data_IF_186230999288
#
_entry.id   IF_186230999288
#
_cell.length_a   1.000
_cell.length_b   1.000
_cell.length_c   1.000
_cell.angle_alpha   90.00
_cell.angle_beta   90.00
_cell.angle_gamma   90.00
#
_symmetry.space_group_name_H-M   'P 1'
#
loop_
_entity.id
_entity.type
_entity.pdbx_description
1 polymer ?
#
# COMPACT_ATOMS: atom_id res chain seq x y z
N UNK A 1 -10.82 -56.72 -28.13
CA UNK A 1 -9.87 -55.77 -28.34
C UNK A 1 -9.62 -54.92 -28.86
N UNK A 2 -9.83 -54.27 -28.03
CA UNK A 2 -9.29 -52.66 -27.59
C UNK A 2 -9.13 -51.66 -28.53
N UNK A 3 -9.47 -50.57 -28.69
CA UNK A 3 -9.61 -49.42 -27.36
C UNK A 3 -10.86 -48.49 -27.52
N UNK A 4 -11.37 -48.60 -26.64
CA UNK A 4 -12.32 -46.88 -26.18
C UNK A 4 -11.24 -46.29 -25.26
N UNK A 5 -10.49 -45.56 -25.93
CA UNK A 5 -9.77 -44.67 -25.15
C UNK A 5 -10.68 -43.00 -24.88
N UNK A 6 -11.78 -43.12 -24.13
CA UNK A 6 -12.28 -41.85 -23.79
C UNK A 6 -11.30 -40.81 -22.98
N UNK A 7 -11.19 -40.27 -24.15
CA UNK A 7 -10.57 -38.65 -24.27
C UNK A 7 -10.71 -37.66 -22.91
N UNK A 8 -10.94 -38.54 -21.53
CA UNK A 8 -10.91 -37.24 -20.54
C UNK A 8 -9.86 -36.36 -20.50
N UNK A 9 -10.13 -35.82 -21.35
CA UNK A 9 -9.86 -33.70 -21.54
C UNK A 9 -11.24 -33.19 -20.96
N UNK A 10 -11.74 -33.57 -20.14
CA UNK A 10 -12.91 -32.68 -19.52
C UNK A 10 -11.76 -31.02 -18.38
N UNK A 11 -12.61 -29.79 -19.41
CA UNK A 11 -12.26 -29.02 -19.02
C UNK A 11 -10.47 -27.81 -19.80
N UNK A 12 -10.28 -28.48 -21.02
CA UNK A 12 -9.30 -27.68 -21.62
C UNK A 12 -10.24 -26.20 -22.48
N UNK A 13 -9.92 -25.66 -21.90
CA UNK A 13 -10.91 -24.22 -23.05
C UNK A 13 -10.02 -23.42 -23.78
N UNK A 14 -9.91 -23.38 -24.90
CA UNK A 14 -9.39 -23.08 -25.99
C UNK A 14 -9.85 -21.47 -26.22
N UNK A 15 -8.46 -20.07 -26.01
CA UNK A 15 -8.94 -18.71 -25.68
C UNK A 15 -7.75 -17.85 -26.80
N UNK A 16 -8.24 -16.95 -27.58
CA UNK A 16 -7.65 -16.77 -29.00
C UNK A 16 -7.03 -15.51 -28.15
N UNK A 17 -5.56 -15.28 -28.59
CA UNK A 17 -4.38 -14.98 -27.85
C UNK A 17 -5.05 -13.43 -28.20
N UNK A 18 -5.16 -13.06 -28.93
CA UNK A 18 -5.61 -11.06 -29.29
C UNK A 18 -6.74 -10.97 -28.36
N UNK A 19 -8.18 -12.10 -28.03
CA UNK A 19 -9.02 -11.40 -26.91
C UNK A 19 -8.33 -11.77 -25.23
N UNK A 20 -7.43 -12.20 -25.55
CA UNK A 20 -6.93 -12.76 -23.93
C UNK A 20 -5.55 -11.50 -23.35
N UNK A 21 -4.93 -11.14 -24.90
CA UNK A 21 -4.26 -9.80 -24.07
C UNK A 21 -5.11 -8.75 -24.32
N UNK A 22 -5.65 -8.34 -24.41
CA UNK A 22 -6.83 -6.94 -24.44
C UNK A 22 -7.49 -7.20 -23.03
N UNK A 23 -8.17 -8.17 -22.85
CA UNK A 23 -8.77 -8.31 -21.56
C UNK A 23 -7.81 -8.22 -20.48
N UNK A 24 -6.78 -9.04 -20.49
CA UNK A 24 -6.04 -9.42 -19.84
C UNK A 24 -4.96 -7.72 -19.64
N UNK A 25 -4.65 -6.83 -20.55
CA UNK A 25 -4.19 -5.27 -20.67
C UNK A 25 -5.34 -4.68 -19.80
N UNK A 26 -6.34 -4.50 -20.50
CA UNK A 26 -7.24 -3.68 -19.62
C UNK A 26 -7.88 -4.19 -17.89
N UNK A 27 -7.82 -5.09 -18.26
CA UNK A 27 -8.59 -5.46 -16.15
C UNK A 27 -6.94 -4.78 -15.62
N UNK A 28 -6.03 -4.86 -15.77
CA UNK A 28 -4.79 -4.64 -15.33
C UNK A 28 -4.86 -3.35 -15.05
N UNK A 29 -4.60 -2.44 -16.39
CA UNK A 29 -4.96 -0.89 -16.54
C UNK A 29 -5.59 -0.64 -15.36
N UNK A 30 -7.28 -1.12 -15.46
CA UNK A 30 -8.03 -0.51 -14.98
C UNK A 30 -8.12 -0.83 -13.26
N UNK A 31 -7.31 -1.82 -12.66
CA UNK A 31 -6.86 -1.68 -11.56
C UNK A 31 -6.15 -1.34 -11.25
N UNK A 32 -4.78 -0.55 -12.14
CA UNK A 32 -3.49 -0.20 -11.62
C UNK A 32 -4.51 1.34 -11.59
N UNK A 33 -5.15 2.29 -12.46
CA UNK A 33 -5.87 3.03 -12.55
C UNK A 33 -6.65 3.52 -11.03
N UNK A 34 -7.65 2.70 -10.69
CA UNK A 34 -8.55 2.75 -10.23
C UNK A 34 -7.88 2.07 -8.33
N UNK A 35 -7.35 1.59 -8.48
CA UNK A 35 -7.14 0.57 -6.86
C UNK A 35 -5.38 0.95 -6.61
N UNK A 36 -4.76 1.73 -7.17
CA UNK A 36 -3.53 2.21 -7.18
C UNK A 36 -2.86 3.19 -7.13
N UNK A 37 -2.84 3.64 -8.66
CA UNK A 37 -2.01 5.15 -9.10
C UNK A 37 -2.98 6.36 -8.52
N UNK A 38 -4.43 6.33 -8.97
CA UNK A 38 -4.82 7.89 -8.88
C UNK A 38 -5.41 7.88 -7.22
N UNK A 39 -5.21 8.91 -6.37
CA UNK A 39 -5.95 9.56 -5.37
C UNK A 39 -7.31 9.35 -5.88
N UNK A 40 -8.24 9.04 -4.60
CA UNK A 40 -9.98 9.95 -4.42
C UNK A 40 -10.25 11.11 -4.33
N UNK A 41 -10.69 11.70 -5.24
CA UNK A 41 -11.08 12.99 -5.36
C UNK A 41 -11.56 13.93 -3.80
N UNK A 42 -12.32 12.62 -3.16
CA UNK A 42 -13.15 13.11 -1.65
C UNK A 42 -11.58 13.63 -0.85
N UNK A 43 -10.65 12.68 -0.59
CA UNK A 43 -9.94 12.79 0.18
C UNK A 43 -8.65 13.04 -0.27
N UNK A 44 -8.05 13.08 -1.00
CA UNK A 44 -6.92 13.02 -1.76
C UNK A 44 -5.97 12.11 -1.75
N UNK A 45 -6.35 10.85 -1.11
CA UNK A 45 -5.59 9.93 -0.75
C UNK A 45 -5.58 8.52 -1.81
N UNK A 46 -4.40 7.85 -1.89
CA UNK A 46 -4.58 6.78 -2.77
C UNK A 46 -4.96 5.83 -1.77
N UNK A 47 -4.95 4.89 -2.00
CA UNK A 47 -5.49 3.32 -0.83
C UNK A 47 -4.34 3.21 -0.55
N UNK A 48 -3.01 3.17 -0.63
CA UNK A 48 -1.91 2.84 0.27
C UNK A 48 -2.44 3.89 1.91
N UNK A 49 -2.13 5.04 1.48
CA UNK A 49 -2.29 6.01 2.65
C UNK A 49 -3.35 5.45 3.32
N UNK A 50 -4.34 5.73 2.44
CA UNK A 50 -5.59 5.44 3.48
C UNK A 50 -5.66 4.07 4.04
N UNK A 51 -5.15 2.76 3.42
CA UNK A 51 -4.67 1.90 4.81
C UNK A 51 -3.99 2.16 5.92
N UNK A 52 -2.96 2.87 5.52
CA UNK A 52 -1.97 3.45 6.24
C UNK A 52 -2.61 3.99 7.70
N UNK A 53 -3.28 5.28 7.25
CA UNK A 53 -3.68 6.49 8.16
C UNK A 53 -4.90 5.42 8.96
N UNK A 54 -5.97 4.04 8.36
CA UNK A 54 -6.79 3.75 9.00
C UNK A 54 -6.27 2.91 9.83
N UNK A 55 -4.98 2.11 9.54
CA UNK A 55 -4.22 0.78 10.71
C UNK A 55 -3.67 1.78 12.12
N UNK A 56 -3.35 3.06 11.72
CA UNK A 56 -2.53 3.55 12.97
C UNK A 56 -4.11 4.21 13.89
N UNK A 57 -4.92 4.59 12.70
CA UNK A 57 -6.07 4.98 13.68
C UNK A 57 -6.46 3.31 14.64
N UNK A 58 -6.74 2.32 14.03
CA UNK A 58 -7.10 1.23 14.67
C UNK A 58 -6.12 1.14 15.97
N UNK A 59 -4.99 1.04 15.69
CA UNK A 59 -3.61 1.06 16.92
C UNK A 59 -3.74 2.12 17.84
N UNK A 60 -4.70 2.87 17.67
CA UNK A 60 -4.86 4.30 18.51
C UNK A 60 -3.70 5.39 18.52
N UNK A 61 -2.85 5.15 17.25
CA UNK A 61 -1.41 6.22 17.16
C UNK A 61 -2.08 7.51 16.68
N UNK A 62 -2.57 8.36 17.71
CA UNK A 62 -2.87 9.88 17.78
C UNK A 62 -1.95 10.20 18.04
N UNK A 63 -1.83 11.52 17.56
CA UNK A 63 -0.61 12.84 17.75
C UNK A 63 -0.49 13.17 19.43
N UNK A 64 -1.18 12.68 19.79
CA UNK A 64 -0.92 13.06 21.92
C UNK A 64 -0.29 11.62 22.57
N UNK A 65 -0.34 10.45 21.41
CA UNK A 65 0.94 8.97 22.47
C UNK A 65 2.03 9.23 22.22
N UNK A 66 2.87 8.41 22.82
CA UNK A 66 4.28 7.80 22.19
C UNK A 66 4.29 7.53 20.98
N UNK A 67 5.49 7.17 20.39
CA UNK A 67 5.64 6.84 19.09
C UNK A 67 5.85 5.60 19.24
N UNK A 68 5.08 4.34 17.77
CA UNK A 68 5.63 3.16 17.76
C UNK A 68 6.65 3.14 16.84
N UNK A 69 7.22 1.67 17.05
CA UNK A 69 7.83 1.28 15.66
C UNK A 69 7.08 1.13 14.10
N UNK A 70 8.08 2.00 13.94
CA UNK A 70 7.31 1.49 11.99
C UNK A 70 7.59 0.36 11.82
N UNK A 71 8.14 -0.64 12.17
CA UNK A 71 7.40 -2.20 11.89
C UNK A 71 6.29 -2.65 12.04
N UNK A 72 6.32 -2.21 13.24
CA UNK A 72 4.70 -2.57 14.12
C UNK A 72 3.49 -1.95 12.95
N UNK A 73 3.41 -0.69 12.78
CA UNK A 73 2.45 -0.23 11.85
C UNK A 73 2.73 -0.68 10.52
N UNK A 74 3.80 -1.13 9.58
CA UNK A 74 4.18 -1.70 8.45
C UNK A 74 3.18 -3.07 8.53
N UNK A 75 3.34 -3.88 9.80
CA UNK A 75 3.13 -5.23 9.90
C UNK A 75 1.40 -5.32 10.54
N UNK A 76 0.59 -4.66 11.18
CA UNK A 76 -0.80 -4.09 11.42
C UNK A 76 -1.22 -3.90 9.48
N UNK A 77 -0.65 -2.92 8.72
CA UNK A 77 -1.02 -2.40 7.75
C UNK A 77 -1.06 -4.03 6.36
N UNK A 78 -0.15 -4.52 6.48
CA UNK A 78 0.08 -5.90 5.50
C UNK A 78 -0.37 -7.02 5.87
N UNK A 79 -1.08 -7.25 7.43
CA UNK A 79 -1.91 -8.14 8.02
C UNK A 79 -3.10 -7.54 8.18
N UNK A 80 -3.36 -7.18 7.87
CA UNK A 80 -4.99 -6.73 8.01
C UNK A 80 -5.46 -6.04 6.53
N UNK A 81 -4.95 -5.12 5.99
CA UNK A 81 -5.30 -4.11 4.95
C UNK A 81 -4.58 -4.15 3.33
N UNK A 82 -3.60 -4.71 3.21
CA UNK A 82 -2.83 -4.31 2.21
C UNK A 82 -1.99 -5.49 2.05
N UNK A 83 -2.76 -6.07 1.14
CA UNK A 83 -1.91 -7.53 0.74
C UNK A 83 -0.81 -7.06 -0.70
N UNK A 84 0.19 -6.56 -0.26
CA UNK A 84 1.50 -6.32 -0.93
C UNK A 84 3.07 -5.83 -0.86
N UNK A 85 3.49 -5.95 -0.73
CA UNK A 85 5.10 -5.72 -0.05
C UNK A 85 5.21 -4.48 0.98
N UNK A 86 5.90 -5.07 1.91
CA UNK A 86 6.01 -3.88 3.08
C UNK A 86 6.96 -3.34 2.79
N UNK A 87 7.53 -2.88 2.32
CA UNK A 87 8.66 -1.68 1.30
C UNK A 87 7.44 -0.34 0.84
N UNK A 88 6.18 -1.20 0.08
CA UNK A 88 5.68 -0.05 -0.32
C UNK A 88 5.04 0.77 0.51
N UNK A 89 4.88 0.26 1.27
CA UNK A 89 3.84 0.88 3.02
C UNK A 89 4.99 1.59 3.56
N UNK A 90 5.94 1.00 4.07
CA UNK A 90 7.33 2.29 4.24
C UNK A 90 7.48 3.40 3.98
N UNK A 91 7.84 2.69 2.52
CA UNK A 91 7.85 4.27 1.77
C UNK A 91 7.15 5.24 1.73
N UNK A 92 5.71 4.86 1.60
CA UNK A 92 4.68 5.46 1.53
C UNK A 92 4.40 6.13 2.99
N UNK A 93 4.51 5.37 3.96
CA UNK A 93 4.88 5.83 5.59
C UNK A 93 5.88 7.22 5.32
N UNK A 94 6.74 6.59 4.81
CA UNK A 94 8.03 7.76 5.31
C UNK A 94 8.04 8.91 4.50
N UNK A 95 7.33 8.99 2.96
CA UNK A 95 6.66 10.05 2.58
C UNK A 95 5.71 10.92 3.08
N UNK A 96 4.75 10.59 3.88
CA UNK A 96 3.76 10.97 4.40
C UNK A 96 4.27 11.70 5.64
N UNK A 97 5.38 11.26 5.99
CA UNK A 97 5.78 12.15 7.57
C UNK A 97 7.19 13.06 7.20
N UNK A 98 7.56 13.22 5.81
CA UNK A 98 8.71 14.33 5.33
C UNK A 98 7.76 15.95 4.80
N UNK A 99 8.56 16.63 6.09
CA UNK A 99 7.89 18.16 5.76
C UNK A 99 8.29 18.77 4.38
N UNK A 100 9.20 18.01 3.26
CA UNK A 100 9.90 18.56 2.07
C UNK A 100 9.14 18.12 1.17
N UNK A 101 8.14 16.71 1.33
CA UNK A 101 7.90 16.00 0.05
C UNK A 101 6.27 16.20 0.96
N UNK A 102 5.51 16.72 1.89
CA UNK A 102 4.36 17.00 1.68
C UNK A 102 3.92 18.50 2.81
N UNK A 103 3.08 19.08 2.24
CA UNK A 103 3.06 20.36 2.68
C UNK A 103 2.34 20.33 4.03
N UNK A 104 1.40 19.50 4.32
CA UNK A 104 0.66 19.01 5.79
C UNK A 104 1.06 17.34 5.59
N UNK A 105 1.96 17.45 6.84
CA UNK A 105 2.36 16.10 6.73
C UNK A 105 1.20 15.05 7.76
N UNK A 106 1.10 14.08 7.22
CA UNK A 106 0.06 13.35 7.83
C UNK A 106 0.39 12.11 8.97
N UNK A 107 1.31 11.58 8.71
CA UNK A 107 2.16 10.97 10.10
C UNK A 107 3.19 11.78 10.54
N UNK A 108 3.66 11.74 12.01
CA UNK A 108 4.53 12.33 12.82
C UNK A 108 5.84 11.16 12.97
N UNK A 109 6.70 11.11 11.89
CA UNK A 109 8.04 10.16 12.33
C UNK A 109 9.17 11.11 14.04
N UNK A 110 9.51 9.79 14.24
CA UNK A 110 10.88 10.08 14.82
C UNK A 110 11.89 9.51 14.30
N UNK A 111 13.48 9.87 14.60
CA UNK A 111 13.97 9.00 13.43
C UNK A 111 14.94 9.24 12.18
N UNK A 112 15.39 9.01 11.37
CA UNK A 112 16.04 9.48 10.21
C UNK A 112 14.75 9.12 9.39
N UNK A 113 14.26 10.02 8.49
CA UNK A 113 13.52 9.58 7.41
C UNK A 113 13.33 10.43 6.42
N UNK A 114 14.78 10.15 6.10
CA UNK A 114 15.84 11.13 4.98
C UNK A 114 15.77 12.20 5.00
N UNK A 115 16.42 12.82 3.48
CA UNK A 115 16.98 14.09 3.44
C UNK A 115 16.31 14.50 2.29
N UNK A 116 16.71 16.13 1.68
CA UNK A 116 16.49 16.76 1.05
C UNK A 116 17.26 16.27 -0.43
N UNK A 117 18.72 15.70 0.56
CA UNK A 117 19.62 15.67 -0.69
C UNK A 117 19.72 14.04 -1.59
N UNK A 118 18.48 13.47 -0.85
CA UNK A 118 18.07 11.70 -1.33
C UNK A 118 18.49 10.88 -0.78
N UNK A 119 18.99 11.18 0.41
CA UNK A 119 19.20 9.61 1.44
C UNK A 119 17.85 9.12 1.86
N UNK A 120 17.95 8.11 1.63
CA UNK A 120 16.88 7.09 1.99
C UNK A 120 16.72 7.24 3.84
N UNK A 121 15.61 7.07 4.29
CA UNK A 121 14.95 6.51 5.16
C UNK A 121 15.95 5.72 5.81
N UNK A 122 16.09 5.56 7.17
CA UNK A 122 16.92 4.49 8.02
C UNK A 122 15.47 3.16 7.98
N UNK A 123 15.78 1.70 7.78
CA UNK A 123 15.06 1.08 8.19
C UNK A 123 14.19 1.14 9.40
N UNK A 124 12.86 0.33 8.92
CA UNK A 124 11.27 0.74 9.94
C UNK A 124 11.50 0.08 11.43
N UNK A 125 12.76 -0.92 11.53
CA UNK A 125 13.10 -1.40 12.98
C UNK A 125 13.60 0.13 13.92
N UNK A 126 14.35 1.03 13.46
CA UNK A 126 14.98 1.97 13.57
C UNK A 126 14.16 3.25 13.92
N UNK A 127 13.34 3.57 13.22
CA UNK A 127 11.94 4.74 12.98
C UNK A 127 10.98 4.46 13.88
N UNK A 128 10.33 5.93 14.11
CA UNK A 128 9.03 5.06 14.90
C UNK A 128 8.22 6.28 14.44
N UNK A 129 7.12 6.18 14.84
CA UNK A 129 5.74 6.70 13.97
C UNK A 129 4.66 6.92 14.66
N UNK A 130 3.65 8.13 14.40
CA UNK A 130 2.38 8.55 15.05
C UNK A 130 1.75 8.96 14.06
N UNK A 131 0.33 9.56 14.49
CA UNK A 131 -0.43 10.86 13.27
C UNK A 131 -0.27 11.87 13.95
N UNK A 132 -0.19 12.53 12.80
CA UNK A 132 -0.16 14.55 13.29
C UNK A 132 -1.73 14.64 13.42
N UNK A 133 -1.48 15.59 14.09
CA UNK A 133 -2.50 16.43 14.80
C UNK A 133 -4.07 16.67 13.26
N UNK A 134 -3.58 16.96 12.04
CA UNK A 134 -4.26 16.92 10.54
C UNK A 134 -4.73 15.59 10.18
N UNK A 135 -4.06 15.02 10.26
CA UNK A 135 -3.96 13.37 10.48
C UNK A 135 -5.26 12.90 11.21
N UNK A 136 -5.89 13.48 12.24
CA UNK A 136 -6.94 13.03 12.59
C UNK A 136 -8.31 13.65 12.47
N UNK A 137 -7.92 14.61 11.62
CA UNK A 137 -9.25 15.50 11.18
C UNK A 137 -9.56 15.18 9.90
N UNK A 138 -9.18 13.95 9.23
CA UNK A 138 -9.19 13.70 7.77
C UNK A 138 -9.64 11.74 7.86
#
# INVERSE_FOLDING_TARGET
>A
MQNNSVNETKNIVEVGIDSSIEESYLAYSMSVIIGRALPDARDGLKPVHRRILYAMHELGLTSKVAYKKSARIVGDVIGKYHPHGDNAVYDALVRMAQDFSMRLELVDGQGNFGSIDGDNAAAMRYTEARMTKASEEI
#
